data_IF_962517183366
#
_entry.id   IF_962517183366
#
_cell.length_a   1.000
_cell.length_b   1.000
_cell.length_c   1.000
_cell.angle_alpha   90.00
_cell.angle_beta   90.00
_cell.angle_gamma   90.00
#
_symmetry.space_group_name_H-M   'P 1'
#
loop_
_entity.id
_entity.type
_entity.pdbx_description
1 polymer ?
#
# COMPACT_ATOMS: atom_id res chain seq x y z
N UNK A 1 -51.06 -67.26 22.21
CA UNK A 1 -51.84 -67.52 21.21
C UNK A 1 -52.89 -66.19 22.29
N UNK A 2 -53.23 -65.33 21.28
CA UNK A 2 -53.97 -64.01 21.40
C UNK A 2 -54.09 -63.30 20.51
N UNK A 3 -55.27 -64.01 19.13
CA UNK A 3 -56.29 -63.22 18.46
C UNK A 3 -56.93 -62.95 19.32
N UNK A 4 -58.02 -61.72 19.09
CA UNK A 4 -58.24 -60.70 18.11
C UNK A 4 -58.55 -59.05 18.64
N UNK A 5 -58.59 -57.52 17.78
CA UNK A 5 -59.71 -57.86 16.50
C UNK A 5 -59.01 -56.47 16.32
N UNK A 6 -58.66 -56.38 14.84
CA UNK A 6 -59.22 -55.92 13.56
C UNK A 6 -59.54 -54.55 13.61
N UNK A 7 -59.15 -54.11 12.06
CA UNK A 7 -59.91 -52.99 11.77
C UNK A 7 -59.94 -51.47 11.94
N UNK A 8 -59.62 -50.64 10.99
CA UNK A 8 -60.44 -50.09 9.73
C UNK A 8 -59.02 -49.17 9.62
N UNK A 9 -58.53 -49.21 7.84
CA UNK A 9 -58.34 -48.06 7.24
C UNK A 9 -59.41 -47.91 6.18
N UNK A 10 -59.73 -46.55 6.08
CA UNK A 10 -59.16 -46.32 4.62
C UNK A 10 -59.07 -44.86 4.30
N UNK A 11 -57.99 -45.10 3.18
CA UNK A 11 -57.96 -44.80 1.65
C UNK A 11 -58.31 -43.58 1.41
N UNK A 12 -57.40 -42.71 0.75
CA UNK A 12 -57.37 -42.05 -0.55
C UNK A 12 -58.08 -40.95 -0.55
N UNK A 13 -57.10 -39.48 -0.38
CA UNK A 13 -57.65 -38.74 -1.57
C UNK A 13 -56.04 -37.71 -1.81
N UNK A 14 -55.65 -38.45 -2.72
CA UNK A 14 -54.45 -37.62 -3.86
C UNK A 14 -55.58 -36.41 -4.60
N UNK A 15 -54.91 -34.67 -4.36
CA UNK A 15 -55.12 -33.97 -5.20
C UNK A 15 -53.97 -33.05 -4.79
N UNK A 16 -53.01 -33.37 -5.94
CA UNK A 16 -52.06 -32.53 -6.38
C UNK A 16 -52.39 -30.95 -6.97
N UNK A 17 -52.79 -30.26 -6.26
CA UNK A 17 -52.32 -28.52 -6.40
C UNK A 17 -51.62 -27.62 -6.18
N UNK A 18 -50.78 -27.90 -7.33
CA UNK A 18 -49.39 -26.88 -7.66
C UNK A 18 -50.16 -25.56 -7.35
N UNK A 19 -49.58 -25.26 -6.13
CA UNK A 19 -49.62 -23.25 -6.49
C UNK A 19 -47.72 -23.37 -6.00
N UNK A 20 -46.89 -23.11 -7.34
CA UNK A 20 -45.89 -22.84 -7.15
C UNK A 20 -45.98 -20.90 -6.90
N UNK A 21 -46.19 -20.36 -5.77
CA UNK A 21 -45.25 -19.00 -5.28
C UNK A 21 -45.45 -19.31 -3.76
N UNK A 22 -44.03 -19.26 -3.63
CA UNK A 22 -43.25 -17.99 -3.45
C UNK A 22 -41.84 -18.07 -3.42
N UNK A 23 -41.63 -17.90 -4.58
CA UNK A 23 -39.98 -18.10 -4.85
C UNK A 23 -39.86 -16.49 -4.56
N UNK A 24 -39.51 -15.97 -3.46
CA UNK A 24 -39.66 -15.24 -2.70
C UNK A 24 -39.15 -14.85 -1.30
N UNK A 25 -38.36 -15.75 -0.95
CA UNK A 25 -37.45 -14.97 0.23
C UNK A 25 -35.79 -14.83 -0.83
N UNK A 26 -35.26 -14.19 -1.05
CA UNK A 26 -33.67 -12.97 -0.94
C UNK A 26 -33.02 -13.65 -0.05
N UNK A 27 -32.33 -14.67 -0.01
CA UNK A 27 -30.78 -15.04 0.13
C UNK A 27 -30.08 -14.37 -0.42
N UNK A 28 -30.24 -12.87 0.40
CA UNK A 28 -29.46 -12.28 0.49
C UNK A 28 -28.50 -12.92 1.78
N UNK A 29 -27.39 -13.92 1.43
CA UNK A 29 -26.56 -14.11 2.11
C UNK A 29 -25.86 -13.04 2.95
N UNK A 30 -26.73 -12.40 4.45
CA UNK A 30 -26.32 -11.58 5.00
C UNK A 30 -24.87 -11.94 6.12
N UNK A 31 -23.93 -11.59 5.06
CA UNK A 31 -22.40 -11.83 5.75
C UNK A 31 -22.47 -11.48 7.26
N UNK A 32 -21.45 -12.33 8.22
CA UNK A 32 -22.08 -12.38 10.03
C UNK A 32 -21.45 -11.03 10.38
N UNK A 33 -21.69 -10.31 10.84
CA UNK A 33 -21.06 -9.35 11.41
C UNK A 33 -19.40 -9.19 11.71
N UNK A 34 -18.88 -10.38 12.29
CA UNK A 34 -17.86 -10.95 12.23
C UNK A 34 -16.95 -10.86 10.60
N UNK A 35 -17.56 -11.29 9.77
CA UNK A 35 -17.08 -11.08 7.94
C UNK A 35 -17.48 -10.10 7.79
N UNK A 36 -18.22 -9.02 8.16
CA UNK A 36 -18.60 -7.82 7.24
C UNK A 36 -17.09 -7.05 7.78
N UNK A 37 -16.99 -6.96 9.20
CA UNK A 37 -15.85 -6.59 10.03
C UNK A 37 -14.51 -6.83 9.52
N UNK A 38 -14.59 -8.08 8.58
CA UNK A 38 -12.86 -8.68 7.98
C UNK A 38 -13.20 -8.28 6.33
N UNK A 39 -14.08 -8.02 6.49
CA UNK A 39 -14.26 -7.26 4.67
C UNK A 39 -13.81 -6.16 4.73
N UNK A 40 -14.07 -4.87 5.70
CA UNK A 40 -14.07 -3.73 5.97
C UNK A 40 -12.38 -3.38 6.08
N UNK A 41 -12.23 -4.34 6.87
CA UNK A 41 -10.56 -4.26 7.64
C UNK A 41 -9.46 -4.36 6.36
N UNK A 42 -9.73 -5.64 5.16
CA UNK A 42 -9.64 -5.87 4.25
C UNK A 42 -9.00 -4.91 3.24
N UNK A 43 -10.65 -3.88 2.90
CA UNK A 43 -10.75 -2.86 2.59
C UNK A 43 -9.43 -1.49 2.62
N UNK A 44 -9.77 -1.42 4.08
CA UNK A 44 -9.15 -0.27 4.24
C UNK A 44 -7.32 -0.54 3.99
N UNK A 45 -7.20 -2.13 4.01
CA UNK A 45 -5.98 -2.40 3.86
C UNK A 45 -5.35 -2.28 2.59
N UNK A 46 -6.27 -2.63 1.71
CA UNK A 46 -6.12 -2.17 0.36
C UNK A 46 -6.01 -0.73 -0.09
N UNK A 47 -6.63 -0.25 0.77
CA UNK A 47 -6.83 1.47 0.26
C UNK A 47 -5.46 2.24 0.71
N UNK A 48 -4.57 1.69 1.84
CA UNK A 48 -3.60 1.92 2.32
C UNK A 48 -2.26 1.54 1.63
N UNK A 49 -2.56 0.63 1.02
CA UNK A 49 -1.69 -0.12 -0.08
C UNK A 49 -1.67 0.53 -1.11
N UNK A 50 -2.79 0.74 -1.72
CA UNK A 50 -2.45 1.53 -3.01
C UNK A 50 -2.39 3.33 -2.90
N UNK A 51 -2.38 3.66 -1.30
CA UNK A 51 -2.59 4.97 -1.07
C UNK A 51 -0.44 5.41 -1.22
N UNK A 52 -0.04 4.32 -0.29
CA UNK A 52 1.53 3.94 -0.67
C UNK A 52 1.91 4.13 -2.17
N UNK A 53 1.48 3.12 -2.79
CA UNK A 53 1.44 2.81 -4.21
C UNK A 53 1.76 3.95 -5.10
N UNK A 54 0.36 4.86 -4.93
CA UNK A 54 0.32 5.97 -5.68
C UNK A 54 1.09 7.46 -5.63
N UNK A 55 1.36 7.63 -3.79
CA UNK A 55 2.33 8.54 -3.95
C UNK A 55 4.16 8.45 -3.98
N UNK A 56 3.96 7.18 -3.50
CA UNK A 56 5.32 6.77 -4.32
C UNK A 56 5.85 6.80 -5.69
N UNK A 57 4.91 6.48 -6.55
CA UNK A 57 5.01 6.67 -7.73
C UNK A 57 4.59 7.70 -8.25
N UNK A 58 4.15 9.10 -8.03
CA UNK A 58 4.30 9.85 -8.06
C UNK A 58 5.16 10.63 -7.56
N UNK A 59 6.21 10.35 -6.62
CA UNK A 59 7.44 10.64 -5.92
C UNK A 59 8.44 10.63 -7.19
N UNK A 60 8.18 9.29 -7.66
CA UNK A 60 9.41 9.11 -8.82
C UNK A 60 9.03 9.57 -10.19
N UNK A 61 8.19 10.07 -10.69
CA UNK A 61 7.48 10.84 -11.79
C UNK A 61 8.39 12.19 -11.81
N UNK A 62 8.00 12.81 -10.36
CA UNK A 62 8.80 14.11 -10.18
C UNK A 62 10.41 14.30 -9.74
N UNK A 63 11.06 12.92 -9.11
CA UNK A 63 11.94 12.72 -9.61
C UNK A 63 12.60 12.84 -11.31
N UNK A 64 11.96 11.69 -11.89
CA UNK A 64 12.14 12.43 -13.60
C UNK A 64 12.07 13.50 -13.75
N UNK A 65 10.94 14.17 -13.74
CA UNK A 65 10.90 15.60 -14.45
C UNK A 65 11.79 16.50 -13.67
N UNK A 66 12.21 16.51 -12.48
CA UNK A 66 13.21 17.27 -11.80
C UNK A 66 14.70 17.22 -12.44
N UNK A 67 15.11 15.49 -12.73
CA UNK A 67 15.93 15.65 -13.40
C UNK A 67 16.32 16.14 -15.06
N UNK A 68 15.27 16.19 -15.63
CA UNK A 68 14.62 16.66 -16.90
C UNK A 68 14.80 18.36 -16.86
N UNK A 69 14.43 18.71 -16.04
CA UNK A 69 14.56 20.28 -15.14
C UNK A 69 15.96 21.01 -15.48
N UNK A 70 16.90 19.93 -14.49
CA UNK A 70 17.95 20.01 -14.47
C UNK A 70 18.65 20.49 -15.45
N UNK A 71 18.67 18.87 -16.74
CA UNK A 71 19.93 18.96 -17.50
C UNK A 71 19.09 20.15 -18.99
N UNK A 72 17.91 20.92 -18.78
CA UNK A 72 17.91 21.75 -19.43
C UNK A 72 18.36 22.91 -18.78
N UNK A 73 18.18 22.79 -17.51
CA UNK A 73 18.69 24.42 -16.71
C UNK A 73 20.54 24.35 -16.44
N UNK A 74 20.99 23.42 -16.56
CA UNK A 74 22.54 23.58 -16.04
C UNK A 74 23.47 24.44 -16.86
N UNK A 75 23.54 25.27 -17.92
CA UNK A 75 24.22 25.88 -18.08
C UNK A 75 23.55 27.86 -18.10
N UNK A 76 22.57 27.63 -18.03
CA UNK A 76 22.21 28.82 -17.11
C UNK A 76 22.89 28.52 -15.42
N UNK A 77 22.64 27.99 -15.04
CA UNK A 77 22.95 28.00 -13.92
C UNK A 77 24.54 27.79 -13.43
N UNK A 78 25.21 27.49 -14.49
CA UNK A 78 26.77 27.21 -14.18
C UNK A 78 27.24 28.57 -14.77
N UNK A 79 26.70 28.99 -15.24
CA UNK A 79 26.94 30.84 -15.74
C UNK A 79 26.16 31.38 -14.32
N UNK A 80 25.47 31.12 -13.48
CA UNK A 80 25.05 32.14 -12.53
C UNK A 80 26.08 31.61 -11.13
N UNK A 81 26.36 30.52 -11.19
CA UNK A 81 27.46 29.83 -10.21
C UNK A 81 28.66 30.63 -10.58
N UNK A 82 29.23 30.94 -11.45
CA UNK A 82 30.32 31.30 -12.02
C UNK A 82 30.79 32.65 -12.04
N UNK A 83 29.40 33.45 -12.30
CA UNK A 83 29.26 35.06 -11.81
C UNK A 83 29.37 35.02 -10.16
N UNK A 84 28.64 34.35 -9.33
CA UNK A 84 29.11 34.57 -7.87
C UNK A 84 30.10 33.97 -7.62
N UNK A 85 31.25 33.08 -8.00
CA UNK A 85 32.29 32.71 -7.79
C UNK A 85 33.28 32.60 -9.07
N UNK A 86 33.64 33.41 -9.17
CA UNK A 86 34.42 33.23 -10.57
C UNK A 86 36.03 32.69 -10.48
N UNK A 87 36.57 32.30 -9.03
CA UNK A 87 37.48 31.39 -9.25
C UNK A 87 36.89 29.75 -9.91
N UNK A 88 35.68 29.28 -9.52
CA UNK A 88 35.57 27.91 -10.43
C UNK A 88 34.35 28.33 -11.84
N UNK A 89 35.61 27.71 -12.86
CA UNK A 89 35.37 27.96 -14.33
C UNK A 89 33.80 27.38 -14.37
N UNK A 90 32.70 27.82 -15.49
CA UNK A 90 31.76 27.71 -16.04
C UNK A 90 30.65 26.04 -16.02
N UNK A 91 32.12 25.72 -16.70
CA UNK A 91 32.19 24.06 -16.71
C UNK A 91 32.21 23.17 -16.12
N UNK A 92 33.02 23.50 -14.91
CA UNK A 92 33.06 22.81 -13.51
C UNK A 92 32.03 23.31 -13.05
N UNK A 93 31.63 23.88 -12.74
CA UNK A 93 30.18 24.52 -11.86
C UNK A 93 28.94 23.91 -12.75
N UNK A 94 29.09 23.80 -13.92
CA UNK A 94 27.57 23.07 -14.60
C UNK A 94 27.84 21.66 -14.36
N UNK A 95 29.05 20.89 -14.24
CA UNK A 95 29.55 19.49 -14.53
C UNK A 95 28.75 19.21 -12.79
N UNK A 96 29.89 20.02 -11.76
CA UNK A 96 29.31 19.97 -10.04
C UNK A 96 27.93 20.24 -9.87
N UNK A 97 26.84 21.10 -10.21
CA UNK A 97 25.85 20.96 -10.13
C UNK A 97 24.65 19.55 -10.40
N UNK A 98 25.41 19.67 -11.65
CA UNK A 98 24.74 18.13 -12.66
C UNK A 98 24.84 16.83 -11.44
N UNK A 99 25.83 17.21 -11.34
CA UNK A 99 26.70 15.66 -10.34
C UNK A 99 26.00 15.77 -9.20
N UNK A 100 25.86 17.38 -8.16
CA UNK A 100 25.06 17.11 -7.10
C UNK A 100 23.41 16.81 -6.74
N UNK A 101 23.54 17.40 -7.60
CA UNK A 101 21.66 16.75 -8.38
C UNK A 101 21.02 15.58 -8.88
N UNK A 102 22.10 15.06 -9.70
CA UNK A 102 21.76 13.76 -9.82
C UNK A 102 22.15 13.13 -8.89
N UNK A 103 22.75 13.03 -8.07
CA UNK A 103 23.32 11.96 -6.74
C UNK A 103 21.81 12.41 -5.60
N UNK A 104 21.28 13.45 -5.29
CA UNK A 104 19.83 13.94 -4.43
C UNK A 104 18.90 13.21 -5.14
N UNK A 105 18.14 13.37 -6.56
CA UNK A 105 17.20 13.23 -7.30
C UNK A 105 17.21 11.32 -7.25
N UNK A 106 18.70 10.82 -7.70
CA UNK A 106 18.72 9.17 -7.54
C UNK A 106 18.00 8.65 -6.29
N UNK A 107 18.99 9.20 -5.05
CA UNK A 107 18.29 8.82 -3.70
C UNK A 107 17.19 9.06 -3.01
N UNK A 108 16.22 10.38 -3.82
CA UNK A 108 14.79 10.69 -3.87
C UNK A 108 14.09 8.98 -5.02
N UNK A 109 14.33 9.04 -5.69
CA UNK A 109 13.73 8.32 -6.85
C UNK A 109 14.14 6.85 -6.03
N UNK A 110 15.67 6.07 -5.70
CA UNK A 110 15.30 5.23 -4.68
C UNK A 110 15.25 4.95 -3.28
N UNK A 111 14.61 6.09 -2.90
CA UNK A 111 13.88 6.32 -1.84
C UNK A 111 12.11 5.83 -1.94
N UNK A 112 11.39 6.55 -2.95
CA UNK A 112 10.21 6.22 -3.81
C UNK A 112 10.16 4.88 -3.84
N UNK A 113 11.05 3.97 -4.33
CA UNK A 113 11.29 2.35 -5.13
C UNK A 113 11.25 1.90 -3.61
N UNK A 114 11.75 1.92 -2.94
CA UNK A 114 11.61 1.21 -1.41
C UNK A 114 10.09 1.59 -0.96
N UNK A 115 9.61 2.59 -0.98
CA UNK A 115 8.10 2.10 -0.21
C UNK A 115 7.51 1.17 -1.49
N UNK A 116 7.22 1.96 -2.85
CA UNK A 116 6.56 1.77 -4.25
C UNK A 116 6.81 -0.33 -3.75
N UNK A 117 7.84 -0.88 -3.50
CA UNK A 117 8.22 -2.23 -3.35
C UNK A 117 7.75 -2.68 -2.04
N UNK A 118 7.78 -1.75 -0.80
CA UNK A 118 7.19 -2.21 0.59
C UNK A 118 5.77 -2.77 -0.04
N UNK A 119 4.91 -1.60 -0.26
CA UNK A 119 3.34 -1.74 -0.09
C UNK A 119 3.47 -3.02 -1.53
N UNK A 120 4.11 -2.93 -2.81
CA UNK A 120 3.35 -4.15 -3.63
C UNK A 120 3.79 -5.37 -3.00
N UNK A 121 4.89 -5.46 -2.40
CA UNK A 121 5.44 -7.18 -2.06
C UNK A 121 4.01 -7.00 -0.92
N UNK A 122 4.10 -6.50 0.14
CA UNK A 122 3.39 -6.54 1.34
C UNK A 122 4.27 -6.72 2.66
N UNK A 123 5.94 -6.18 1.88
CA UNK A 123 7.25 -6.60 3.20
C UNK A 123 7.20 -5.89 4.16
N UNK A 124 7.13 -6.53 4.80
CA UNK A 124 7.14 -6.36 6.27
C UNK A 124 8.73 -5.49 6.68
N UNK A 125 9.68 -5.94 6.03
CA UNK A 125 10.94 -5.40 6.49
C UNK A 125 11.30 -4.01 5.73
N UNK A 126 10.88 -4.29 4.23
CA UNK A 126 10.96 -2.87 3.89
C UNK A 126 9.80 -1.56 4.08
N UNK A 127 8.43 -1.81 4.31
CA UNK A 127 7.73 -0.90 5.44
C UNK A 127 8.31 -0.54 6.43
N UNK A 128 9.04 -1.17 7.06
CA UNK A 128 9.87 -0.87 8.24
C UNK A 128 11.13 0.20 8.22
N UNK A 129 11.91 0.17 7.14
CA UNK A 129 12.73 0.74 6.19
C UNK A 129 12.50 1.77 5.99
N UNK A 130 11.50 2.05 5.14
CA UNK A 130 10.60 3.19 4.44
C UNK A 130 10.57 3.89 5.86
N UNK A 131 9.65 3.26 6.90
CA UNK A 131 9.16 4.03 8.30
C UNK A 131 10.44 4.78 8.33
N UNK A 132 11.77 4.51 8.73
CA UNK A 132 12.52 4.65 9.12
C UNK A 132 12.98 5.59 8.50
N UNK A 133 13.23 5.97 7.63
CA UNK A 133 13.53 6.65 6.19
C UNK A 133 12.26 7.80 5.60
N UNK A 134 11.44 7.76 5.83
CA UNK A 134 10.36 9.03 6.75
C UNK A 134 10.49 9.52 8.06
N UNK A 135 10.99 9.03 8.90
CA UNK A 135 11.32 9.73 9.96
C UNK A 135 12.43 10.78 10.09
N UNK A 136 13.38 9.83 9.42
CA UNK A 136 14.64 10.60 9.05
C UNK A 136 14.77 12.22 8.13
N UNK A 137 13.56 11.78 7.28
CA UNK A 137 13.27 12.78 6.60
C UNK A 137 12.21 14.02 7.03
N UNK A 138 11.44 13.77 8.08
CA UNK A 138 10.64 14.45 8.79
C UNK A 138 12.06 15.35 10.01
N UNK A 139 12.64 14.64 10.25
CA UNK A 139 13.81 15.60 11.29
C UNK A 139 14.51 16.04 10.39
N UNK A 140 15.19 15.95 9.07
CA UNK A 140 15.58 16.74 8.19
C UNK A 140 14.87 17.97 7.85
N UNK A 141 13.56 17.84 7.12
CA UNK A 141 12.70 19.01 6.80
C UNK A 141 12.53 19.66 8.25
N UNK A 142 12.80 19.62 8.96
CA UNK A 142 12.32 20.17 10.55
C UNK A 142 13.68 21.31 11.05
N UNK A 143 14.64 20.53 10.56
CA UNK A 143 16.18 20.83 10.75
C UNK A 143 16.46 22.26 10.34
N UNK A 144 15.56 21.77 8.42
CA UNK A 144 16.16 22.68 7.21
C UNK A 144 15.06 24.02 7.46
N UNK A 145 13.88 24.20 8.29
CA UNK A 145 12.74 24.76 8.65
C UNK A 145 13.00 26.60 8.96
N UNK A 146 13.97 26.81 9.15
CA UNK A 146 14.62 27.99 9.45
C UNK A 146 15.17 28.36 8.67
N UNK A 147 15.80 27.49 7.16
CA UNK A 147 16.24 28.35 6.20
C UNK A 147 15.30 28.42 4.92
N UNK A 148 13.89 27.89 4.96
CA UNK A 148 13.11 27.67 4.05
C UNK A 148 12.04 29.13 4.55
N UNK A 149 11.46 29.48 3.02
CA UNK A 149 9.90 29.62 3.10
C UNK A 149 8.65 29.24 3.97
N UNK A 150 8.17 29.63 4.87
CA UNK A 150 7.40 29.22 5.76
C UNK A 150 6.12 28.03 5.23
N UNK A 151 5.48 28.75 4.76
CA UNK A 151 4.63 27.74 3.58
C UNK A 151 4.99 26.85 3.06
N UNK A 152 6.30 26.58 2.38
CA UNK A 152 7.02 25.53 1.96
C UNK A 152 7.59 24.20 2.89
N UNK A 153 7.93 24.82 4.29
CA UNK A 153 8.38 24.02 4.87
C UNK A 153 6.68 23.54 5.55
N UNK A 154 6.12 23.97 6.21
CA UNK A 154 4.87 23.78 6.59
C UNK A 154 3.90 22.73 5.57
N UNK A 155 3.73 23.06 4.40
CA UNK A 155 3.40 21.40 3.67
C UNK A 155 3.97 20.22 3.22
N UNK A 156 5.80 20.52 3.16
CA UNK A 156 6.61 19.32 3.67
C UNK A 156 6.36 18.64 5.01
N UNK A 157 6.25 19.56 5.59
CA UNK A 157 6.33 18.34 6.92
C UNK A 157 4.38 18.00 7.70
N UNK A 158 3.59 18.02 6.80
CA UNK A 158 2.20 17.59 6.56
C UNK A 158 1.95 16.46 5.66
N UNK A 159 3.01 16.74 4.87
CA UNK A 159 2.89 15.28 3.78
C UNK A 159 3.93 14.50 4.49
N UNK A 160 5.26 15.08 5.04
CA UNK A 160 5.86 14.01 6.09
C UNK A 160 5.39 12.94 7.04
N UNK A 161 4.53 13.97 7.88
CA UNK A 161 3.63 13.26 8.85
C UNK A 161 2.50 12.62 8.33
N UNK A 162 1.64 12.42 7.20
CA UNK A 162 0.80 11.87 6.58
C UNK A 162 1.37 10.79 6.03
N UNK A 163 2.60 10.70 5.26
CA UNK A 163 3.45 9.69 4.99
C UNK A 163 3.69 8.43 5.98
N UNK A 164 3.90 9.08 7.27
CA UNK A 164 4.46 8.37 8.25
C UNK A 164 3.36 7.75 8.99
N UNK A 165 2.18 8.66 9.33
CA UNK A 165 0.99 7.74 9.60
C UNK A 165 0.55 6.51 8.74
N UNK A 166 0.51 7.03 7.43
CA UNK A 166 0.21 5.83 6.40
C UNK A 166 0.63 4.70 6.78
N UNK A 167 1.98 4.90 6.41
CA UNK A 167 3.24 3.90 6.43
C UNK A 167 2.80 2.60 8.09
N UNK A 168 3.18 3.74 8.90
CA UNK A 168 2.82 3.24 10.30
C UNK A 168 1.44 2.10 10.26
N UNK A 169 0.38 3.07 10.34
CA UNK A 169 -0.94 1.98 10.14
C UNK A 169 -1.02 0.93 9.29
N UNK A 170 0.00 0.64 8.32
CA UNK A 170 0.22 -0.46 7.01
C UNK A 170 0.99 -1.74 8.00
N UNK A 171 1.70 -0.45 7.97
CA UNK A 171 2.65 -1.77 9.24
C UNK A 171 2.15 -2.43 10.14
N UNK A 172 0.78 -1.82 11.09
CA UNK A 172 0.56 -2.54 11.95
C UNK A 172 -0.14 -3.61 11.15
N UNK A 173 -1.23 -3.26 10.40
CA UNK A 173 -1.84 -4.10 9.39
C UNK A 173 -1.32 -5.58 9.21
N UNK A 174 0.15 -4.95 8.79
CA UNK A 174 0.67 -6.68 8.24
C UNK A 174 0.81 -7.31 9.33
N UNK A 175 1.27 -6.57 10.48
CA UNK A 175 1.53 -7.30 11.75
C UNK A 175 0.76 -8.22 12.14
N UNK A 176 -0.32 -7.37 12.23
CA UNK A 176 -1.79 -8.46 12.32
C UNK A 176 -1.84 -9.39 11.44
N UNK A 177 -2.08 -9.02 10.32
CA UNK A 177 -2.50 -10.40 9.35
C UNK A 177 -1.06 -11.65 9.11
N UNK A 178 -0.19 -11.05 9.89
CA UNK A 178 1.11 -12.15 9.99
C UNK A 178 0.72 -13.07 11.50
N UNK A 179 -0.25 -12.56 12.19
CA UNK A 179 -0.38 -13.27 13.90
C UNK A 179 -2.06 -14.18 13.73
N UNK A 180 -2.68 -14.30 12.61
CA UNK A 180 -3.94 -14.43 12.27
C UNK A 180 -3.45 -15.95 11.97
N UNK A 181 -4.11 -16.97 12.46
CA UNK A 181 -3.59 -18.42 12.17
C UNK A 181 -4.13 -18.64 10.75
N UNK A 182 -2.84 -19.05 10.19
CA UNK A 182 -2.94 -19.37 8.80
C UNK A 182 -3.71 -21.17 8.71
N UNK A 183 -4.79 -20.72 7.98
CA UNK A 183 -5.66 -22.05 7.94
C UNK A 183 -4.52 -23.37 7.08
N UNK A 184 -4.37 -24.25 8.08
CA UNK A 184 -3.33 -25.38 7.58
C UNK A 184 -3.37 -25.78 6.18
N UNK A 185 -2.23 -24.70 5.67
CA UNK A 185 -2.00 -25.61 4.13
C UNK A 185 -0.83 -26.49 4.57
N UNK A 186 -1.16 -27.63 5.38
CA UNK A 186 -0.34 -28.15 5.40
C UNK A 186 -0.38 -28.72 3.83
N UNK A 187 0.91 -29.17 2.70
CA UNK A 187 1.51 -29.17 1.43
C UNK A 187 0.76 -30.89 1.56
N UNK A 188 0.54 -30.88 0.55
CA UNK A 188 0.46 -32.53 -0.34
C UNK A 188 1.59 -32.87 0.05
N UNK A 189 2.26 -33.86 0.73
CA UNK A 189 3.49 -34.58 0.92
C UNK A 189 3.23 -35.60 -0.15
N UNK A 190 3.97 -35.20 -1.39
CA UNK A 190 4.45 -35.54 -2.40
C UNK A 190 4.59 -36.96 -1.92
N UNK A 191 3.94 -38.31 -1.77
CA UNK A 191 4.06 -39.55 -1.67
C UNK A 191 5.23 -40.49 -2.79
N UNK A 192 6.74 -39.93 -2.30
CA UNK A 192 7.22 -41.05 -3.68
C UNK A 192 7.83 -41.51 -2.15
N UNK A 193 7.50 -43.16 -2.68
CA UNK A 193 8.27 -43.88 -1.60
C UNK A 193 7.74 -45.14 -3.07
N UNK A 194 8.38 -45.51 -4.11
CA UNK A 194 8.58 -46.25 -4.80
C UNK A 194 10.00 -47.24 -3.78
N UNK A 195 9.99 -47.92 -3.30
CA UNK A 195 10.90 -49.03 -2.48
C UNK A 195 10.51 -50.21 -1.84
#
# INVERSE_FOLDING_TARGET
MSESEQSTIPSDSIMIQSNQTDMNQSNVMKCSPSQQIQMKRLEEFYCKKHAIMCLTAFGMVLSVAAFIYILITKDEVGKLIHKTKPEISAENATQGWVLIMSILISYTFTYSLIGMFAAFYESYPLSVTFLILNLIGLVTTASMASYRTSFGTLSSLIIDVILIALTYFFIQDLRDLRHLPQPHLSSPKLLESTG
#
